data_IF_631130360402
#
_entry.id   IF_631130360402
#
_cell.length_a   1.000
_cell.length_b   1.000
_cell.length_c   1.000
_cell.angle_alpha   90.00
_cell.angle_beta   90.00
_cell.angle_gamma   90.00
#
_symmetry.space_group_name_H-M   'P 1'
#
loop_
_entity.id
_entity.type
_entity.pdbx_description
1 polymer ?
#
# COMPACT_ATOMS: atom_id res chain seq x y z
N UNK A 1 -72.52 6.94 21.23
CA UNK A 1 -71.90 7.27 20.75
C UNK A 1 -71.22 7.95 21.23
N UNK A 2 -69.66 8.16 20.18
CA UNK A 2 -68.54 9.00 20.80
C UNK A 2 -67.80 7.89 21.66
N UNK A 3 -66.82 6.99 21.02
CA UNK A 3 -65.85 7.58 19.41
C UNK A 3 -64.10 7.45 21.09
N UNK A 4 -63.81 5.92 20.82
CA UNK A 4 -62.26 5.80 20.89
C UNK A 4 -61.45 7.50 20.59
N UNK A 5 -60.17 7.51 20.91
CA UNK A 5 -58.77 8.50 21.00
C UNK A 5 -57.75 8.15 21.94
N UNK A 6 -56.97 7.76 21.99
CA UNK A 6 -55.59 7.31 22.77
C UNK A 6 -54.92 6.28 22.37
N UNK A 7 -54.09 6.43 20.94
CA UNK A 7 -52.89 5.44 20.50
C UNK A 7 -52.25 6.57 19.85
N UNK A 8 -51.55 7.15 20.16
CA UNK A 8 -50.50 8.27 19.10
C UNK A 8 -49.46 8.61 19.83
N UNK A 9 -48.75 8.04 20.05
CA UNK A 9 -47.47 8.76 20.62
C UNK A 9 -45.76 7.75 21.03
N UNK A 10 -45.78 6.85 20.19
CA UNK A 10 -44.61 5.93 20.07
C UNK A 10 -44.58 5.40 18.47
N UNK A 11 -44.29 6.42 18.03
CA UNK A 11 -43.92 6.06 16.22
C UNK A 11 -42.37 7.24 15.67
N UNK A 12 -41.59 8.18 17.05
CA UNK A 12 -41.18 9.14 16.55
C UNK A 12 -39.85 9.02 17.30
N UNK A 13 -39.22 7.63 17.41
CA UNK A 13 -37.75 7.10 18.15
C UNK A 13 -37.08 6.08 17.40
N UNK A 14 -37.72 5.42 16.66
CA UNK A 14 -37.03 4.62 15.42
C UNK A 14 -36.38 5.64 14.58
N UNK A 15 -36.63 6.47 13.70
CA UNK A 15 -36.13 7.22 12.65
C UNK A 15 -34.37 7.72 12.70
N UNK A 16 -34.14 8.01 13.78
CA UNK A 16 -32.81 8.19 13.78
C UNK A 16 -31.53 7.63 13.49
N UNK A 17 -32.06 5.90 13.12
CA UNK A 17 -30.47 5.01 13.19
C UNK A 17 -30.41 4.85 11.73
N UNK A 18 -31.38 5.21 10.79
CA UNK A 18 -31.82 4.80 9.47
C UNK A 18 -30.55 5.67 8.51
N UNK A 19 -30.19 6.75 8.93
CA UNK A 19 -29.24 7.40 7.73
C UNK A 19 -27.56 6.66 8.06
N UNK A 20 -27.49 6.09 8.91
CA UNK A 20 -26.00 5.26 8.86
C UNK A 20 -26.23 4.03 8.07
N UNK A 21 -27.12 3.64 7.16
CA UNK A 21 -26.93 2.72 6.14
C UNK A 21 -26.65 2.93 4.94
N UNK A 22 -26.67 3.82 4.46
CA UNK A 22 -25.83 4.16 3.09
C UNK A 22 -24.63 4.50 2.51
N UNK A 23 -23.68 4.38 3.96
CA UNK A 23 -22.60 4.68 2.98
C UNK A 23 -21.50 3.03 2.83
N UNK A 24 -22.47 2.22 3.75
CA UNK A 24 -22.12 0.79 3.87
C UNK A 24 -21.70 -0.52 2.89
N UNK A 25 -22.60 0.39 1.85
CA UNK A 25 -22.44 -0.37 -0.08
C UNK A 25 -21.35 -0.03 -0.46
N UNK A 26 -20.16 0.46 -0.25
CA UNK A 26 -19.11 1.00 -1.67
C UNK A 26 -17.57 1.01 -0.29
N UNK A 27 -17.92 0.09 1.34
CA UNK A 27 -16.78 0.23 1.87
C UNK A 27 -15.47 -0.47 1.15
N UNK A 28 -14.34 -0.56 0.96
CA UNK A 28 -13.48 -1.40 0.32
C UNK A 28 -13.35 -2.53 1.11
N UNK A 29 -12.90 -3.98 0.56
CA UNK A 29 -12.58 -4.88 0.78
C UNK A 29 -11.94 -4.37 2.24
N UNK A 30 -12.50 -5.83 2.82
CA UNK A 30 -11.12 -5.52 3.95
C UNK A 30 -9.78 -5.81 3.63
N UNK A 31 -8.43 -5.56 4.69
CA UNK A 31 -7.32 -5.99 4.50
C UNK A 31 -7.15 -7.82 4.87
N UNK A 32 -7.90 -8.29 5.62
CA UNK A 32 -8.13 -9.57 5.79
C UNK A 32 -8.65 -10.28 4.30
N UNK A 33 -10.24 -9.84 4.12
CA UNK A 33 -10.72 -10.32 2.83
C UNK A 33 -9.28 -10.36 2.03
N UNK A 34 -8.93 -9.37 1.20
CA UNK A 34 -7.71 -9.27 -0.09
C UNK A 34 -6.96 -10.24 1.19
N UNK A 35 -6.16 -10.28 1.51
CA UNK A 35 -4.75 -11.09 2.22
C UNK A 35 -5.63 -12.93 1.76
N UNK A 36 -6.66 -13.17 1.97
CA UNK A 36 -7.26 -14.40 2.21
C UNK A 36 -6.99 -15.05 0.65
N UNK A 37 -7.34 -14.15 -0.22
CA UNK A 37 -7.30 -13.79 -2.08
C UNK A 37 -6.39 -14.24 -2.51
N UNK A 38 -4.89 -13.93 -2.03
CA UNK A 38 -3.52 -14.26 -2.27
C UNK A 38 -3.46 -15.30 -2.46
N UNK A 39 -3.48 -16.10 -4.16
CA UNK A 39 -3.14 -17.68 -4.05
C UNK A 39 -1.69 -17.66 -3.90
N UNK A 40 -1.76 -19.16 -3.74
CA UNK A 40 -0.48 -19.70 -3.90
C UNK A 40 -0.23 -19.89 -4.84
N UNK A 41 1.40 -19.91 -5.10
CA UNK A 41 2.22 -20.36 -6.04
C UNK A 41 1.86 -21.47 -7.06
N UNK A 42 1.72 -21.66 -8.85
CA UNK A 42 1.51 -22.98 -8.80
C UNK A 42 3.00 -23.73 -8.48
N UNK A 43 2.43 -25.53 -8.57
CA UNK A 43 2.90 -26.61 -8.14
C UNK A 43 4.27 -26.69 -9.44
N UNK A 44 3.86 -26.58 -10.62
CA UNK A 44 4.88 -26.38 -11.62
C UNK A 44 4.97 -25.47 -12.73
N UNK A 45 5.55 -25.26 -13.67
CA UNK A 45 6.28 -24.72 -14.60
C UNK A 45 5.60 -24.17 -15.44
N UNK A 46 4.68 -25.53 -16.27
CA UNK A 46 3.80 -25.79 -16.59
C UNK A 46 2.55 -25.36 -15.90
N UNK A 47 1.65 -25.36 -14.98
CA UNK A 47 0.86 -24.98 -14.48
C UNK A 47 1.08 -23.33 -14.42
N UNK A 48 2.10 -22.67 -14.53
CA UNK A 48 2.32 -21.28 -14.10
C UNK A 48 2.18 -21.09 -15.46
N UNK A 49 2.48 -21.92 -16.48
CA UNK A 49 1.95 -20.78 -18.13
C UNK A 49 0.68 -20.75 -18.53
N UNK A 50 -0.28 -21.23 -17.44
CA UNK A 50 -1.92 -21.42 -17.56
C UNK A 50 -2.03 -20.17 -16.87
N UNK A 51 -1.21 -19.57 -16.39
CA UNK A 51 -1.75 -18.14 -15.79
C UNK A 51 -1.02 -17.01 -16.38
N UNK A 52 -0.61 -16.98 -17.16
CA UNK A 52 -0.17 -15.78 -18.77
C UNK A 52 -0.50 -16.45 -19.73
N UNK A 53 -0.60 -15.32 -20.37
CA UNK A 53 -1.02 -15.11 -22.02
C UNK A 53 0.34 -15.59 -23.13
N UNK A 54 -0.24 -15.72 -24.19
CA UNK A 54 1.18 -15.75 -25.27
C UNK A 54 1.83 -14.82 -25.33
N UNK A 55 2.14 -13.79 -24.68
CA UNK A 55 2.82 -12.46 -24.86
C UNK A 55 3.40 -12.71 -23.67
N UNK A 56 3.36 -13.81 -22.40
CA UNK A 56 4.03 -13.88 -21.34
C UNK A 56 3.37 -12.51 -19.77
N UNK A 57 2.48 -12.19 -20.56
CA UNK A 57 1.14 -10.88 -19.72
C UNK A 57 0.25 -12.17 -18.65
N UNK A 58 0.15 -11.55 -17.40
CA UNK A 58 -0.34 -12.44 -16.71
C UNK A 58 -2.15 -11.79 -16.92
N UNK A 59 -2.58 -13.20 -17.00
CA UNK A 59 -3.64 -14.19 -17.29
C UNK A 59 -4.85 -14.61 -16.18
N UNK A 60 -4.13 -14.67 -15.22
CA UNK A 60 -4.82 -15.61 -14.37
C UNK A 60 -5.83 -14.77 -13.50
N UNK A 61 -7.65 -14.82 -13.38
CA UNK A 61 -8.08 -14.02 -13.22
C UNK A 61 -8.19 -13.22 -12.03
N UNK A 62 -7.86 -14.78 -10.83
CA UNK A 62 -8.36 -14.19 -9.37
C UNK A 62 -7.28 -12.59 -9.05
N UNK A 63 -6.02 -13.47 -9.59
CA UNK A 63 -4.69 -12.30 -9.54
C UNK A 63 -5.08 -11.25 -9.85
N UNK A 64 -6.14 -11.56 -10.82
CA UNK A 64 -6.09 -9.56 -11.88
C UNK A 64 -7.35 -9.30 -11.26
N UNK A 65 -8.17 -9.84 -10.40
CA UNK A 65 -9.25 -9.16 -9.69
C UNK A 65 -8.39 -8.41 -8.47
N UNK A 66 -7.64 -9.60 -7.78
CA UNK A 66 -7.15 -9.13 -6.78
C UNK A 66 -6.36 -7.82 -6.94
N UNK A 67 -5.86 -7.03 -7.83
CA UNK A 67 -4.81 -6.54 -8.13
C UNK A 67 -6.06 -5.07 -8.27
N UNK A 68 -6.79 -5.26 -8.97
CA UNK A 68 -8.05 -4.53 -9.17
C UNK A 68 -8.89 -4.16 -8.04
N UNK A 69 -9.20 -5.07 -6.65
CA UNK A 69 -9.55 -4.89 -5.99
C UNK A 69 -8.18 -3.96 -4.52
N UNK A 70 -7.14 -4.38 -4.55
CA UNK A 70 -6.16 -3.30 -3.85
C UNK A 70 -5.97 -2.17 -4.64
N UNK A 71 -6.20 -1.76 -5.90
CA UNK A 71 -6.05 -0.68 -6.34
C UNK A 71 -7.47 0.11 -6.11
N UNK A 72 -8.67 -0.32 -5.93
CA UNK A 72 -9.84 -0.17 -5.47
C UNK A 72 -9.69 0.67 -4.00
N UNK A 73 -8.94 -0.46 -2.92
CA UNK A 73 -8.94 -0.18 -1.69
C UNK A 73 -7.89 1.31 -1.47
N UNK A 74 -6.92 1.16 -2.65
CA UNK A 74 -6.01 2.36 -2.19
C UNK A 74 -6.61 3.86 -2.82
N UNK A 75 -7.58 3.80 -3.80
CA UNK A 75 -8.43 4.97 -3.96
C UNK A 75 -9.07 5.34 -3.17
N UNK A 76 -10.19 4.37 -1.77
CA UNK A 76 -10.68 5.13 -1.48
C UNK A 76 -10.04 5.13 -0.07
N UNK A 77 -8.93 5.07 0.04
CA UNK A 77 -7.79 5.82 1.13
C UNK A 77 -7.40 6.91 0.75
N UNK A 78 -7.26 7.20 -0.26
CA UNK A 78 -6.62 8.60 -0.92
C UNK A 78 -7.86 9.46 -0.67
N UNK A 79 -9.32 9.03 -1.35
CA UNK A 79 -10.24 10.21 -0.95
C UNK A 79 -10.25 10.56 0.46
N UNK A 80 -10.34 9.48 1.72
CA UNK A 80 -10.08 9.97 2.94
C UNK A 80 -8.79 10.94 3.00
N UNK A 81 -7.82 10.43 3.05
CA UNK A 81 -6.47 11.47 2.86
C UNK A 81 -6.74 12.25 2.15
N UNK A 82 -7.33 12.77 1.34
CA UNK A 82 -7.57 14.04 0.67
C UNK A 82 -8.55 14.48 1.33
N UNK A 83 -9.60 14.13 1.99
CA UNK A 83 -10.64 14.95 2.65
C UNK A 83 -9.78 15.30 4.29
N UNK A 84 -8.90 14.58 4.50
CA UNK A 84 -8.13 15.08 5.59
C UNK A 84 -7.34 16.45 5.73
N UNK A 85 -6.62 16.16 4.15
CA UNK A 85 -5.72 17.14 3.57
C UNK A 85 -6.53 18.47 3.47
N UNK A 86 -7.78 18.71 3.34
CA UNK A 86 -8.44 20.07 2.63
C UNK A 86 -9.07 20.23 4.25
N UNK A 87 -9.06 19.70 5.63
CA UNK A 87 -9.93 20.00 6.82
C UNK A 87 -8.69 20.52 7.23
N UNK A 88 -7.06 19.85 7.16
CA UNK A 88 -5.93 20.47 7.50
C UNK A 88 -5.44 22.10 6.83
N UNK A 89 -5.91 22.15 5.60
CA UNK A 89 -5.70 23.53 5.16
C UNK A 89 -6.84 24.55 5.37
N UNK A 90 -8.06 24.20 5.65
CA UNK A 90 -9.31 24.97 6.41
C UNK A 90 -8.72 25.35 7.82
N UNK A 91 -7.89 24.61 8.32
CA UNK A 91 -7.46 25.06 9.91
C UNK A 91 -6.31 25.81 9.57
N UNK A 92 -5.29 25.44 9.18
CA UNK A 92 -4.37 26.36 8.75
C UNK A 92 -4.70 27.88 8.04
N UNK A 93 -5.49 28.12 7.49
CA UNK A 93 -6.42 29.22 6.97
C UNK A 93 -6.09 29.89 8.10
N UNK A 94 -7.42 29.43 8.97
CA UNK A 94 -7.69 30.01 10.08
C UNK A 94 -6.79 30.19 11.29
N UNK A 95 -5.79 30.02 11.06
CA UNK A 95 -4.25 30.00 12.22
C UNK A 95 -3.82 30.94 11.34
N UNK A 96 -3.59 31.32 10.77
CA UNK A 96 -3.01 32.49 9.31
C UNK A 96 -3.76 33.73 10.09
N UNK A 97 -5.58 33.39 9.70
CA UNK A 97 -5.77 34.39 10.06
C UNK A 97 -5.78 35.55 11.24
N UNK A 98 -6.25 34.34 12.33
CA UNK A 98 -5.97 34.60 14.15
C UNK A 98 -4.71 34.76 14.35
N UNK A 99 -3.08 34.71 13.76
CA UNK A 99 -1.93 34.75 13.71
C UNK A 99 -1.91 36.72 13.08
N UNK A 100 -2.30 36.96 12.14
CA UNK A 100 -2.48 38.44 11.53
C UNK A 100 -3.33 39.24 12.46
N UNK A 101 -4.34 38.84 12.89
CA UNK A 101 -5.32 39.68 14.38
C UNK A 101 -4.72 39.74 15.16
N UNK A 102 -3.75 38.67 15.87
CA UNK A 102 -2.93 38.94 17.05
C UNK A 102 -1.50 39.96 16.85
N UNK A 103 -0.95 39.89 15.91
CA UNK A 103 -0.03 41.03 14.77
C UNK A 103 -1.13 42.66 14.91
N UNK A 104 -1.68 42.38 14.98
CA UNK A 104 -2.39 43.61 14.41
C UNK A 104 -3.03 44.25 16.13
N UNK A 105 -3.14 43.72 16.85
CA UNK A 105 -3.88 43.73 17.84
C UNK A 105 -2.41 44.17 19.00
N UNK A 106 -1.62 43.84 18.77
CA UNK A 106 -0.33 44.39 19.15
C UNK A 106 0.44 45.51 18.51
N UNK A 107 -0.18 46.33 17.40
CA UNK A 107 0.16 47.16 17.06
C UNK A 107 1.16 47.28 15.55
N UNK A 108 1.50 45.49 15.08
CA UNK A 108 2.21 45.48 13.77
C UNK A 108 1.05 45.04 12.66
N UNK A 109 1.93 45.57 11.31
CA UNK A 109 1.19 46.09 10.29
C UNK A 109 1.71 44.40 9.22
N UNK A 110 0.84 43.32 9.57
CA UNK A 110 2.58 41.98 8.44
C UNK A 110 2.41 42.74 7.00
N UNK A 111 1.66 43.28 6.54
CA UNK A 111 1.66 44.20 4.91
C UNK A 111 2.51 44.72 4.61
N UNK A 112 2.70 45.99 5.94
CA UNK A 112 3.80 47.26 5.90
C UNK A 112 5.02 46.49 6.16
N UNK A 113 5.20 45.23 7.00
CA UNK A 113 6.26 45.17 7.83
C UNK A 113 7.24 44.02 6.43
N UNK A 114 6.19 43.93 5.79
CA UNK A 114 6.78 42.79 4.19
C UNK A 114 7.50 43.93 2.93
N UNK A 115 6.49 45.01 2.91
CA UNK A 115 6.89 45.87 1.94
C UNK A 115 7.58 47.43 2.60
N UNK A 116 7.85 46.90 3.76
CA UNK A 116 8.87 48.49 4.42
C UNK A 116 9.63 48.22 5.11
N UNK A 117 11.33 47.82 4.32
CA UNK A 117 12.22 47.37 5.72
C UNK A 117 12.74 48.12 7.00
N UNK A 118 12.37 49.57 6.65
CA UNK A 118 12.69 50.11 7.79
C UNK A 118 11.10 50.61 9.07
N UNK A 119 10.35 49.83 8.52
CA UNK A 119 9.33 49.28 9.71
C UNK A 119 9.72 47.61 10.04
N UNK A 120 10.29 47.08 9.42
CA UNK A 120 10.53 45.80 9.85
C UNK A 120 12.26 46.14 10.94
N UNK A 121 12.86 47.11 10.47
CA UNK A 121 13.94 46.89 11.54
C UNK A 121 13.19 47.68 12.65
N UNK A 122 12.33 48.58 12.69
CA UNK A 122 11.48 49.01 13.82
C UNK A 122 11.22 48.57 15.06
N UNK A 123 10.14 47.18 14.12
CA UNK A 123 9.66 46.42 14.71
C UNK A 123 10.59 45.42 15.69
N UNK A 124 11.42 45.06 14.79
CA UNK A 124 12.55 44.34 16.00
C UNK A 124 13.09 44.86 17.02
N UNK A 125 13.44 46.37 16.75
CA UNK A 125 14.50 47.15 17.30
C UNK A 125 13.70 47.30 18.74
N UNK A 126 11.83 47.65 18.45
CA UNK A 126 11.01 47.72 19.81
C UNK A 126 11.19 46.29 20.10
N UNK A 127 10.92 45.44 19.06
CA UNK A 127 11.36 43.85 20.14
C UNK A 127 12.57 43.67 21.34
N UNK A 128 13.51 44.13 20.50
CA UNK A 128 14.90 43.76 20.97
C UNK A 128 14.95 44.44 22.91
N UNK A 129 14.18 45.53 22.89
CA UNK A 129 14.13 46.65 24.07
C UNK A 129 13.33 46.19 25.23
N UNK A 130 12.13 45.28 24.64
CA UNK A 130 11.45 44.67 25.62
C UNK A 130 11.75 43.71 26.64
N UNK A 131 11.44 43.87 28.27
CA UNK A 131 11.88 42.90 28.96
C UNK A 131 11.26 41.51 28.55
N UNK A 132 11.65 40.61 28.88
CA UNK A 132 11.27 39.22 29.10
C UNK A 132 9.41 38.95 29.36
N UNK A 133 9.48 39.81 30.73
CA UNK A 133 8.21 39.79 30.85
C UNK A 133 6.91 40.54 29.72
N UNK A 134 7.68 41.44 28.82
CA UNK A 134 6.84 42.29 28.00
C UNK A 134 6.89 41.54 26.82
N UNK A 135 7.94 40.74 26.35
CA UNK A 135 7.60 39.66 25.05
C UNK A 135 6.51 39.06 25.12
N UNK A 136 6.98 38.03 26.90
CA UNK A 136 5.78 37.18 26.95
C UNK A 136 3.69 38.14 27.35
N UNK A 137 3.90 38.89 27.49
CA UNK A 137 2.40 39.41 27.52
C UNK A 137 1.90 40.18 26.30
N UNK A 138 3.03 40.25 25.23
CA UNK A 138 2.67 40.59 24.01
C UNK A 138 2.85 38.75 23.45
N UNK A 139 3.26 37.91 23.51
CA UNK A 139 3.20 36.36 23.18
C UNK A 139 1.37 36.13 23.03
N UNK A 140 1.20 36.72 24.49
CA UNK A 140 -0.34 35.77 25.16
C UNK A 140 -1.28 36.47 24.42
N UNK A 141 -1.02 38.44 24.02
CA UNK A 141 -1.96 38.69 23.19
C UNK A 141 -1.58 38.45 21.81
N UNK A 142 -1.04 38.42 21.37
CA UNK A 142 -0.88 37.68 19.65
C UNK A 142 -1.64 36.28 19.35
N UNK A 143 -1.21 35.50 20.45
CA UNK A 143 -1.73 34.34 20.45
C UNK A 143 -3.38 34.50 20.98
N UNK A 144 -4.21 35.37 21.64
CA UNK A 144 -5.21 35.38 22.32
C UNK A 144 -6.62 34.94 20.99
N UNK A 145 -6.76 35.86 20.20
CA UNK A 145 -7.02 35.12 19.14
C UNK A 145 -7.23 33.85 18.33
N UNK A 146 -6.21 33.19 18.23
CA UNK A 146 -5.82 31.44 18.19
C UNK A 146 -6.74 31.01 19.35
N UNK A 147 -6.68 31.10 20.83
CA UNK A 147 -6.59 30.42 21.95
C UNK A 147 -8.06 30.66 21.76
N UNK A 148 -9.01 31.62 21.51
CA UNK A 148 -10.48 31.73 21.24
C UNK A 148 -11.58 31.25 20.50
N UNK A 149 -10.41 31.07 19.05
CA UNK A 149 -11.35 30.73 17.97
C UNK A 149 -11.97 29.06 17.92
N UNK A 150 -13.31 29.17 18.00
CA UNK A 150 -14.12 27.60 17.96
C UNK A 150 -13.81 27.15 16.80
N UNK A 151 -12.85 27.32 15.95
CA UNK A 151 -12.69 26.90 14.87
C UNK A 151 -11.51 26.26 14.71
N UNK A 152 -10.46 26.31 15.42
CA UNK A 152 -9.74 25.84 15.94
C UNK A 152 -9.98 24.73 17.12
N UNK A 153 -9.17 23.04 16.64
CA UNK A 153 -9.34 22.22 17.08
C UNK A 153 -8.00 21.76 18.05
N UNK A 154 -8.23 21.75 19.24
CA UNK A 154 -7.02 21.83 20.22
C UNK A 154 -6.70 19.76 19.80
N UNK A 155 -5.83 19.84 19.42
CA UNK A 155 -5.53 18.35 18.45
C UNK A 155 -4.96 17.75 20.00
N UNK A 156 -4.25 17.77 20.79
CA UNK A 156 -4.05 17.00 22.37
C UNK A 156 -5.44 16.76 22.26
N UNK A 157 -6.61 17.95 22.84
CA UNK A 157 -7.96 17.83 23.41
C UNK A 157 -8.78 16.67 22.20
N UNK A 158 -8.45 16.50 20.86
CA UNK A 158 -9.01 15.45 20.10
C UNK A 158 -8.84 14.61 20.26
N UNK A 159 -7.56 14.17 20.12
CA UNK A 159 -7.14 12.79 20.78
C UNK A 159 -7.49 11.88 21.87
N UNK A 160 -7.52 13.10 22.62
CA UNK A 160 -7.96 12.09 24.46
C UNK A 160 -9.90 12.16 24.00
N UNK A 161 -10.35 13.40 22.85
CA UNK A 161 -12.06 12.43 23.11
C UNK A 161 -12.40 11.70 22.28
N UNK A 162 -11.19 11.57 21.47
CA UNK A 162 -11.54 9.96 20.56
C UNK A 162 -11.55 8.90 21.22
N UNK A 163 -12.52 8.04 20.22
CA UNK A 163 -13.11 7.35 21.01
C UNK A 163 -12.30 5.88 20.96
N UNK A 164 -12.33 5.12 22.36
CA UNK A 164 -11.34 4.30 22.71
C UNK A 164 -10.71 3.22 21.42
N UNK A 165 -12.01 2.67 20.30
CA UNK A 165 -11.74 2.12 19.15
C UNK A 165 -10.24 2.93 18.17
N UNK A 166 -10.63 4.50 18.11
CA UNK A 166 -10.07 4.98 17.52
C UNK A 166 -8.21 5.10 18.22
N UNK A 167 -8.65 5.68 19.69
CA UNK A 167 -7.17 5.31 19.80
C UNK A 167 -6.10 3.98 19.57
N UNK A 168 -7.33 3.23 20.61
CA UNK A 168 -6.45 1.85 20.02
C UNK A 168 -5.47 1.59 18.61
N UNK A 169 -6.65 1.73 17.74
CA UNK A 169 -6.38 1.94 16.25
C UNK A 169 -5.05 2.32 15.73
N UNK A 170 -4.90 4.00 16.22
CA UNK A 170 -3.55 4.20 15.84
C UNK A 170 -2.63 4.53 17.38
N UNK A 171 -2.88 3.83 18.07
CA UNK A 171 -1.43 3.02 18.84
C UNK A 171 -0.91 1.91 18.30
N UNK A 172 -2.28 0.90 17.91
CA UNK A 172 -1.49 -0.34 16.76
C UNK A 172 -1.28 -0.09 15.81
N UNK A 173 -1.28 1.10 14.95
CA UNK A 173 -0.94 1.82 13.74
C UNK A 173 0.40 2.43 13.69
N UNK A 174 0.63 3.08 15.03
CA UNK A 174 2.02 3.55 15.61
C UNK A 174 3.27 2.57 15.67
N UNK A 175 2.61 1.77 16.80
CA UNK A 175 3.61 0.51 16.85
C UNK A 175 3.57 -0.94 15.53
N UNK A 176 2.78 -0.54 14.55
CA UNK A 176 2.95 -1.43 13.33
C UNK A 176 3.65 -0.25 12.40
N UNK A 177 4.03 0.89 12.45
CA UNK A 177 5.04 1.57 11.86
C UNK A 177 6.20 1.60 12.37
N UNK A 178 6.63 1.68 13.75
CA UNK A 178 8.12 1.61 14.01
C UNK A 178 8.48 0.55 14.28
N UNK A 179 7.90 -0.60 13.53
CA UNK A 179 8.40 -1.80 13.30
C UNK A 179 8.93 -2.33 11.66
N UNK A 180 7.97 -1.47 10.77
CA UNK A 180 7.96 -1.65 9.62
C UNK A 180 9.21 -1.58 8.64
N UNK A 181 9.97 -0.95 8.94
CA UNK A 181 11.30 -1.35 8.60
C UNK A 181 12.12 -2.70 8.69
N UNK A 182 12.51 -2.66 9.69
CA UNK A 182 12.85 -4.66 10.14
C UNK A 182 11.87 -5.48 9.13
N UNK A 183 10.89 -5.29 9.51
CA UNK A 183 9.65 -6.58 8.85
C UNK A 183 10.31 -6.29 7.12
N UNK A 184 10.56 -4.87 6.64
CA UNK A 184 10.46 -4.95 5.27
C UNK A 184 11.84 -5.59 5.15
N UNK A 185 12.98 -5.47 5.77
CA UNK A 185 14.07 -5.79 5.58
C UNK A 185 14.15 -7.64 5.93
N UNK A 186 13.38 -7.80 6.63
CA UNK A 186 13.52 -9.53 7.30
C UNK A 186 12.86 -10.55 5.80
N UNK A 187 11.84 -9.53 4.89
CA UNK A 187 11.00 -10.02 3.99
C UNK A 187 11.46 -10.03 2.86
N UNK A 188 12.33 -9.13 2.43
CA UNK A 188 13.61 -8.79 1.34
C UNK A 188 14.50 -9.79 1.40
N UNK A 189 15.59 -10.16 2.47
CA UNK A 189 16.27 -10.86 3.01
C UNK A 189 15.95 -12.31 2.58
N UNK A 190 14.69 -12.61 2.76
CA UNK A 190 14.59 -13.71 2.75
C UNK A 190 13.96 -13.94 1.83
N UNK A 191 13.54 -12.94 0.73
CA UNK A 191 13.07 -13.58 -0.88
C UNK A 191 14.57 -13.74 -1.42
N UNK A 192 15.86 -12.53 -1.12
CA UNK A 192 16.42 -12.38 -1.67
C UNK A 192 17.38 -13.91 -1.92
N UNK A 193 17.21 -14.54 -0.82
CA UNK A 193 18.30 -16.08 -0.45
C UNK A 193 17.21 -16.84 -1.21
N UNK A 194 15.81 -16.90 -1.52
CA UNK A 194 15.21 -17.69 -2.60
C UNK A 194 15.35 -17.26 -3.72
N UNK A 195 15.76 -15.90 -4.79
CA UNK A 195 16.42 -15.72 -6.11
C UNK A 195 17.32 -16.37 -6.00
N UNK A 196 18.61 -15.84 -4.94
CA UNK A 196 19.92 -16.21 -4.82
C UNK A 196 20.41 -17.63 -5.62
N UNK A 197 19.16 -18.82 -4.65
CA UNK A 197 19.05 -20.25 -4.66
C UNK A 197 17.98 -20.64 -5.99
N UNK A 198 17.17 -20.21 -6.59
CA UNK A 198 16.98 -20.11 -7.87
C UNK A 198 17.78 -19.76 -8.90
N UNK A 199 18.27 -19.01 -8.03
CA UNK A 199 19.23 -18.36 -9.76
C UNK A 199 20.90 -19.25 -9.82
N UNK A 200 21.27 -20.02 -8.44
CA UNK A 200 22.25 -20.92 -8.74
C UNK A 200 21.69 -22.15 -9.33
N UNK A 201 20.50 -22.21 -9.23
CA UNK A 201 19.76 -23.24 -9.99
C UNK A 201 20.02 -23.41 -11.45
N UNK A 202 19.51 -22.10 -12.02
CA UNK A 202 19.63 -21.91 -13.50
C UNK A 202 20.82 -22.02 -13.64
N UNK A 203 21.85 -21.41 -13.15
CA UNK A 203 23.12 -21.33 -13.79
C UNK A 203 23.67 -22.94 -13.69
N UNK A 204 23.03 -23.93 -13.49
CA UNK A 204 23.81 -25.47 -13.27
C UNK A 204 23.51 -25.96 -14.53
N UNK A 205 24.69 -26.43 -15.42
CA UNK A 205 24.85 -26.88 -16.74
C UNK A 205 23.29 -27.73 -16.75
N UNK A 206 22.44 -27.97 -18.08
CA UNK A 206 21.77 -29.17 -17.77
C UNK A 206 22.06 -30.09 -18.85
N UNK A 207 22.54 -31.26 -18.53
CA UNK A 207 22.66 -32.71 -18.63
C UNK A 207 22.20 -33.60 -19.22
N UNK A 208 21.88 -33.14 -20.96
CA UNK A 208 21.14 -33.87 -21.88
C UNK A 208 22.45 -35.18 -22.47
N UNK A 209 20.91 -36.27 -22.47
CA UNK A 209 21.66 -37.58 -22.92
C UNK A 209 21.94 -37.57 -24.53
N UNK A 210 21.34 -36.15 -25.27
CA UNK A 210 22.20 -36.15 -26.53
C UNK A 210 22.94 -34.86 -26.81
N UNK A 211 23.85 -34.80 -27.59
CA UNK A 211 24.99 -33.99 -27.99
C UNK A 211 24.61 -33.06 -28.36
N UNK A 212 24.92 -31.55 -28.25
CA UNK A 212 24.32 -30.43 -29.20
C UNK A 212 24.84 -30.57 -30.41
N UNK A 213 23.90 -30.09 -31.20
CA UNK A 213 24.50 -30.11 -32.45
C UNK A 213 26.17 -29.52 -32.41
N UNK A 214 26.77 -29.63 -33.86
CA UNK A 214 27.87 -28.87 -33.86
C UNK A 214 27.77 -27.62 -34.78
N UNK A 215 26.51 -27.82 -35.81
CA UNK A 215 26.19 -26.62 -36.76
C UNK A 215 24.88 -26.08 -36.02
N UNK A 216 24.83 -24.54 -36.32
CA UNK A 216 23.94 -23.78 -35.84
C UNK A 216 22.76 -23.86 -36.65
N UNK A 217 21.54 -24.24 -35.96
CA UNK A 217 19.90 -24.18 -36.62
C UNK A 217 19.80 -23.07 -38.10
N UNK A 218 20.52 -21.98 -37.94
CA UNK A 218 20.17 -20.81 -38.83
C UNK A 218 21.12 -20.95 -39.71
N UNK A 219 22.09 -21.88 -39.84
CA UNK A 219 22.95 -21.73 -40.69
C UNK A 219 22.36 -22.23 -42.04
N UNK A 220 22.87 -21.59 -43.05
CA UNK A 220 22.19 -21.67 -44.63
C UNK A 220 22.74 -23.32 -44.89
N UNK A 221 23.80 -23.95 -44.23
CA UNK A 221 24.25 -25.52 -44.20
C UNK A 221 23.37 -26.21 -43.50
N UNK A 222 22.57 -25.92 -42.38
CA UNK A 222 21.44 -26.92 -41.86
C UNK A 222 21.00 -27.48 -42.75
N UNK A 223 21.00 -28.86 -43.38
CA UNK A 223 20.11 -29.39 -43.71
C UNK A 223 18.92 -30.06 -43.00
N UNK A 224 18.26 -31.01 -43.70
CA UNK A 224 16.94 -31.59 -43.12
C UNK A 224 17.54 -32.35 -42.08
N UNK A 225 18.79 -33.17 -42.07
CA UNK A 225 19.35 -34.09 -40.96
C UNK A 225 19.80 -32.87 -39.84
N UNK A 226 20.39 -31.90 -40.08
CA UNK A 226 21.20 -30.91 -39.36
C UNK A 226 19.62 -30.78 -38.37
N UNK A 227 18.56 -30.16 -38.77
CA UNK A 227 17.15 -29.87 -38.36
C UNK A 227 16.60 -31.28 -37.42
N UNK A 228 16.79 -32.29 -37.89
CA UNK A 228 16.49 -33.44 -37.19
C UNK A 228 16.96 -33.54 -36.07
N UNK A 229 18.59 -33.21 -35.96
CA UNK A 229 19.10 -33.25 -35.07
C UNK A 229 19.31 -32.15 -34.05
N UNK A 230 18.61 -31.05 -34.13
CA UNK A 230 18.70 -30.44 -33.09
C UNK A 230 17.02 -30.26 -32.69
N UNK A 231 16.25 -31.07 -33.13
CA UNK A 231 14.69 -31.31 -32.76
C UNK A 231 14.69 -32.50 -31.86
N UNK A 232 15.87 -33.43 -31.78
CA UNK A 232 16.19 -34.45 -30.86
C UNK A 232 16.72 -33.91 -30.08
N UNK A 233 17.94 -32.41 -29.48
CA UNK A 233 18.68 -32.20 -28.85
C UNK A 233 17.36 -31.46 -27.73
N UNK A 234 16.63 -30.63 -28.56
CA UNK A 234 15.61 -30.24 -28.03
C UNK A 234 14.69 -30.73 -27.71
N UNK A 235 13.92 -31.68 -27.85
CA UNK A 235 13.12 -32.44 -27.36
C UNK A 235 13.63 -33.02 -25.92
N UNK A 236 15.01 -33.39 -26.07
CA UNK A 236 15.80 -33.73 -24.84
C UNK A 236 15.92 -32.99 -23.72
N UNK A 237 16.28 -31.68 -23.97
CA UNK A 237 16.57 -30.66 -23.30
C UNK A 237 15.25 -29.61 -22.46
N UNK A 238 14.13 -30.07 -22.90
CA UNK A 238 13.14 -28.94 -22.83
C UNK A 238 12.27 -29.72 -21.12
N UNK A 239 11.97 -31.01 -21.25
CA UNK A 239 11.66 -31.58 -19.77
C UNK A 239 12.60 -30.95 -18.98
N UNK A 240 14.36 -30.86 -19.33
CA UNK A 240 14.86 -30.28 -17.83
C UNK A 240 14.74 -29.19 -17.50
N UNK A 241 14.94 -28.00 -18.79
CA UNK A 241 14.55 -26.69 -18.53
C UNK A 241 13.34 -26.94 -17.76
N UNK A 242 12.49 -27.22 -18.08
CA UNK A 242 11.20 -27.12 -17.37
C UNK A 242 10.98 -27.92 -15.65
N UNK A 243 11.63 -29.02 -15.42
CA UNK A 243 11.94 -29.41 -14.38
C UNK A 243 12.48 -28.09 -12.92
N UNK A 244 13.94 -27.76 -13.88
CA UNK A 244 15.02 -27.21 -12.94
C UNK A 244 13.76 -25.59 -12.77
N UNK A 245 12.99 -25.17 -13.77
CA UNK A 245 12.01 -23.59 -13.47
C UNK A 245 11.09 -24.10 -12.76
N UNK A 246 10.22 -25.34 -12.27
CA UNK A 246 9.71 -26.18 -11.15
C UNK A 246 10.40 -26.50 -10.44
N UNK A 247 11.64 -26.68 -9.92
CA UNK A 247 12.31 -26.35 -8.84
C UNK A 247 12.55 -25.64 -8.68
N UNK A 248 12.81 -24.01 -9.44
CA UNK A 248 13.00 -22.87 -9.04
C UNK A 248 11.76 -22.24 -8.10
N UNK A 249 10.19 -22.53 -8.93
CA UNK A 249 9.40 -22.23 -8.58
C UNK A 249 8.54 -22.88 -6.89
N UNK A 250 8.98 -23.98 -6.94
CA UNK A 250 9.34 -24.49 -5.35
C UNK A 250 9.76 -23.91 -4.65
N UNK A 251 11.13 -23.32 -4.26
CA UNK A 251 11.96 -22.35 -3.93
C UNK A 251 11.06 -21.17 -3.63
N UNK A 252 10.55 -20.59 -4.68
CA UNK A 252 9.83 -19.43 -4.32
C UNK A 252 8.39 -19.50 -3.51
N UNK A 253 7.76 -20.90 -3.90
CA UNK A 253 6.28 -21.15 -3.12
C UNK A 253 6.83 -20.98 -1.75
N UNK A 254 7.88 -21.98 -1.26
CA UNK A 254 7.99 -22.17 0.08
C UNK A 254 8.54 -20.75 1.03
N UNK A 255 8.69 -19.81 0.03
CA UNK A 255 9.51 -18.21 0.52
C UNK A 255 8.01 -18.03 0.55
N UNK A 256 7.10 -17.85 -0.35
CA UNK A 256 5.96 -17.15 -0.05
C UNK A 256 5.20 -17.37 1.20
N UNK A 257 5.16 -18.69 0.81
CA UNK A 257 4.40 -19.56 2.32
C UNK A 257 4.89 -19.10 3.95
N UNK A 258 5.90 -18.98 3.89
CA UNK A 258 6.59 -18.39 4.64
C UNK A 258 6.23 -16.88 5.54
N UNK A 259 6.56 -15.98 4.29
CA UNK A 259 6.53 -14.68 4.32
C UNK A 259 4.68 -14.59 4.42
N UNK A 260 3.99 -15.45 3.83
CA UNK A 260 2.21 -15.31 4.25
C UNK A 260 2.28 -15.53 5.60
N UNK A 261 2.58 -16.85 6.32
CA UNK A 261 2.49 -17.11 7.82
C UNK A 261 3.45 -16.12 8.57
N UNK A 262 4.42 -15.09 8.06
CA UNK A 262 4.87 -13.80 8.88
C UNK A 262 4.08 -12.99 8.68
N UNK A 263 3.20 -12.32 8.01
CA UNK A 263 2.20 -11.51 8.28
C UNK A 263 0.93 -11.84 8.53
N UNK A 264 0.17 -13.00 8.28
CA UNK A 264 -0.79 -13.28 8.81
C UNK A 264 -1.30 -12.51 9.79
N UNK A 265 -0.71 -12.90 11.05
CA UNK A 265 -1.08 -12.57 12.35
C UNK A 265 -1.28 -10.92 12.31
N UNK A 266 -0.54 -10.28 11.87
CA UNK A 266 0.02 -8.71 11.68
C UNK A 266 -1.39 -8.03 10.92
N UNK A 267 -1.89 -8.89 9.67
CA UNK A 267 -2.44 -7.78 9.06
C UNK A 267 -4.15 -8.42 9.59
N UNK A 268 -4.20 -9.32 10.64
CA UNK A 268 -5.41 -10.27 11.03
C UNK A 268 -5.78 -8.92 12.28
N UNK A 269 -4.60 -8.41 13.37
CA UNK A 269 -4.75 -7.51 14.07
C UNK A 269 -5.34 -6.09 13.54
N UNK A 270 -4.32 -5.88 12.31
CA UNK A 270 -4.68 -4.82 11.55
C UNK A 270 -6.17 -4.69 11.03
N UNK A 271 -6.67 -5.57 10.19
CA UNK A 271 -8.32 -5.57 10.44
C UNK A 271 -9.47 -5.50 11.24
N UNK A 272 -8.82 -6.15 12.26
CA UNK A 272 -9.75 -5.59 13.90
C UNK A 272 -9.73 -4.06 14.15
N UNK A 273 -8.62 -3.70 13.85
CA UNK A 273 -8.44 -1.82 14.16
C UNK A 273 -8.75 -1.29 13.47
N UNK A 274 -8.83 -1.28 12.42
CA UNK A 274 -9.47 -0.77 10.94
C UNK A 274 -10.14 -0.64 10.80
N UNK A 275 -10.82 -1.41 10.87
CA UNK A 275 -13.09 -2.08 10.66
C UNK A 275 -12.81 -1.21 12.32
N UNK A 276 -12.76 -1.50 13.05
CA UNK A 276 -13.56 -0.73 14.94
C UNK A 276 -13.13 0.55 14.48
N UNK A 277 -12.23 1.32 14.30
CA UNK A 277 -12.36 2.81 13.96
C UNK A 277 -12.80 3.38 12.70
N UNK A 278 -13.68 2.51 12.04
CA UNK A 278 -14.09 2.87 10.41
C UNK A 278 -12.67 3.70 9.75
N UNK A 279 -11.86 3.11 9.45
CA UNK A 279 -10.60 3.74 8.83
C UNK A 279 -9.95 4.57 9.06
N UNK A 280 -10.52 5.10 10.04
CA UNK A 280 -9.97 6.50 10.82
C UNK A 280 -11.15 7.71 10.46
N UNK A 281 -12.29 7.98 9.96
CA UNK A 281 -13.17 8.45 9.32
C UNK A 281 -13.50 8.82 10.63
N UNK A 282 -13.83 8.18 11.44
CA UNK A 282 -14.52 8.52 13.32
C UNK A 282 -13.74 9.45 13.86
N UNK A 283 -11.96 9.41 13.36
CA UNK A 283 -11.20 10.07 14.47
C UNK A 283 -11.49 11.60 14.44
N UNK A 284 -11.27 12.83 15.08
CA UNK A 284 -11.26 13.73 15.39
C UNK A 284 -9.84 14.26 15.55
N UNK A 285 -8.90 13.72 15.76
CA UNK A 285 -7.38 14.03 15.63
C UNK A 285 -7.16 13.55 14.53
N UNK A 286 -6.22 14.52 13.80
CA UNK A 286 -5.18 14.72 12.90
C UNK A 286 -4.29 13.62 12.74
N UNK A 287 -3.83 13.26 14.38
CA UNK A 287 -2.96 12.75 14.59
C UNK A 287 -3.21 11.38 14.19
N UNK A 288 -4.55 10.63 14.72
CA UNK A 288 -4.38 9.56 14.65
C UNK A 288 -5.53 8.81 13.88
N UNK A 289 -6.27 10.09 12.71
CA UNK A 289 -6.19 9.85 11.51
C UNK A 289 -4.87 9.30 10.31
N UNK A 290 -3.64 10.16 10.70
CA UNK A 290 -2.13 9.69 9.82
C UNK A 290 -1.57 8.34 10.61
N UNK A 291 -2.05 8.04 11.43
CA UNK A 291 -1.86 6.90 12.25
C UNK A 291 -2.42 5.42 11.76
N UNK A 292 -3.43 5.79 11.71
CA UNK A 292 -4.76 4.62 10.83
C UNK A 292 -4.39 4.85 9.43
N UNK A 293 -4.17 5.76 8.64
CA UNK A 293 -4.38 5.74 7.37
C UNK A 293 -3.04 4.94 6.89
N UNK A 294 -1.78 5.74 7.73
CA UNK A 294 -0.41 5.03 7.59
C UNK A 294 -0.35 3.64 8.01
N UNK A 295 -1.15 2.46 8.79
CA UNK A 295 -1.25 1.41 9.07
C UNK A 295 -2.03 0.79 8.22
N UNK A 296 -3.57 0.83 7.48
CA UNK A 296 -4.06 0.69 6.94
C UNK A 296 -3.04 0.24 5.23
N UNK A 297 -2.72 1.45 5.21
CA UNK A 297 -1.49 1.24 3.65
C UNK A 297 0.01 0.49 3.82
N UNK A 298 0.36 0.67 5.47
CA UNK A 298 1.49 -0.78 5.36
C UNK A 298 0.88 -1.47 5.29
N UNK A 299 -0.50 -2.55 5.71
CA UNK A 299 -1.01 -3.48 5.82
C UNK A 299 -1.27 -3.80 4.44
N UNK A 300 -1.30 -2.94 3.48
CA UNK A 300 -2.10 -3.10 2.49
C UNK A 300 -0.77 -2.96 0.98
N UNK A 301 0.30 -2.86 1.74
CA UNK A 301 1.56 -2.85 1.27
C UNK A 301 2.18 -4.22 0.96
N UNK A 302 1.66 -5.13 1.86
CA UNK A 302 2.46 -6.21 2.20
C UNK A 302 1.59 -7.26 1.59
N UNK A 303 0.19 -7.25 1.03
CA UNK A 303 -0.54 -7.99 0.25
C UNK A 303 -0.31 -7.65 -1.22
N UNK A 304 -0.01 -6.14 -1.34
CA UNK A 304 0.57 -5.68 -3.19
C UNK A 304 2.15 -6.38 -3.44
N UNK A 305 3.23 -6.48 -2.58
CA UNK A 305 4.34 -6.99 -2.70
C UNK A 305 4.42 -8.62 -2.30
N UNK A 306 3.33 -9.20 -1.87
CA UNK A 306 3.21 -10.78 -1.97
C UNK A 306 2.93 -11.08 -3.61
N UNK A 307 1.77 -10.03 -4.14
CA UNK A 307 1.06 -10.32 -5.29
C UNK A 307 2.08 -9.90 -6.56
N UNK A 308 3.12 -9.40 -6.04
CA UNK A 308 4.06 -8.71 -7.00
C UNK A 308 4.78 -9.96 -7.28
N UNK A 309 5.58 -10.50 -6.25
CA UNK A 309 6.46 -11.40 -5.95
C UNK A 309 5.70 -12.61 -6.76
N UNK A 310 4.39 -13.12 -6.12
CA UNK A 310 4.07 -14.34 -7.42
C UNK A 310 3.88 -14.09 -8.65
N UNK A 311 3.54 -12.81 -9.06
CA UNK A 311 3.28 -12.60 -10.49
C UNK A 311 4.72 -12.54 -11.33
N UNK A 312 5.94 -12.12 -10.32
CA UNK A 312 7.71 -12.60 -10.92
C UNK A 312 7.55 -13.58 -11.23
N UNK A 313 7.82 -14.43 -9.89
CA UNK A 313 7.51 -15.91 -10.13
C UNK A 313 7.19 -17.01 -11.24
N UNK A 314 5.61 -16.28 -11.52
CA UNK A 314 4.68 -17.01 -12.19
C UNK A 314 5.17 -16.77 -13.35
N UNK A 315 5.47 -15.80 -14.31
CA UNK A 315 6.02 -14.92 -15.26
C UNK A 315 7.62 -15.32 -15.77
N UNK A 316 8.28 -15.43 -14.68
CA UNK A 316 9.86 -16.35 -14.88
C UNK A 316 9.41 -17.91 -15.11
N UNK A 317 8.85 -18.65 -14.56
CA UNK A 317 8.84 -20.23 -14.78
C UNK A 317 7.75 -20.34 -16.22
N UNK A 318 7.01 -19.31 -16.40
CA UNK A 318 6.36 -20.33 -17.68
C UNK A 318 6.96 -19.76 -18.97
N UNK A 319 8.09 -18.79 -19.02
CA UNK A 319 9.08 -18.65 -19.73
C UNK A 319 9.15 -19.63 -20.88
N UNK A 320 9.35 -20.71 -20.30
CA UNK A 320 10.33 -22.58 -20.75
C UNK A 320 9.41 -22.73 -21.42
N UNK A 321 8.14 -23.03 -20.75
CA UNK A 321 6.59 -23.86 -21.41
C UNK A 321 6.34 -22.85 -22.66
N UNK A 322 6.11 -21.95 -22.25
CA UNK A 322 5.29 -21.16 -23.43
C UNK A 322 6.54 -21.26 -25.03
N UNK A 323 7.31 -21.47 -24.76
CA UNK A 323 8.25 -20.98 -26.04
C UNK A 323 9.01 -22.74 -26.57
N UNK A 324 8.74 -23.49 -25.37
CA UNK A 324 8.76 -25.04 -26.38
C UNK A 324 10.54 -24.91 -26.48
N UNK A 325 10.11 -25.59 -27.70
CA UNK A 325 11.78 -25.98 -28.68
C UNK A 325 12.06 -25.18 -28.98
N UNK A 326 11.93 -23.78 -29.06
CA UNK A 326 12.37 -22.45 -29.62
C UNK A 326 13.54 -22.12 -28.65
N UNK A 327 13.72 -22.29 -27.74
CA UNK A 327 14.53 -21.73 -26.71
C UNK A 327 15.82 -22.52 -26.91
N UNK A 328 15.90 -23.43 -27.22
CA UNK A 328 17.09 -24.77 -27.46
C UNK A 328 17.28 -24.78 -29.07
N UNK A 329 16.85 -24.35 -30.17
CA UNK A 329 16.97 -24.26 -31.48
C UNK A 329 17.64 -23.17 -31.37
N UNK A 330 17.90 -21.89 -30.63
CA UNK A 330 18.71 -20.77 -30.86
C UNK A 330 19.54 -19.97 -30.14
N UNK A 331 20.92 -19.73 -30.35
CA UNK A 331 21.14 -19.36 -28.78
C UNK A 331 20.78 -17.93 -28.40
N UNK A 332 20.33 -17.33 -29.32
CA UNK A 332 19.75 -15.69 -29.26
C UNK A 332 18.41 -15.67 -29.88
N UNK A 333 17.84 -17.24 -29.74
CA UNK A 333 16.32 -16.98 -29.88
C UNK A 333 15.61 -16.92 -28.47
N UNK A 334 15.54 -16.14 -27.58
CA UNK A 334 14.98 -15.70 -26.95
C UNK A 334 13.45 -15.49 -26.68
N UNK A 335 12.52 -16.29 -27.16
CA UNK A 335 11.06 -16.18 -27.09
C UNK A 335 10.89 -14.26 -27.59
N UNK A 336 10.81 -14.48 -28.77
CA UNK A 336 10.31 -13.18 -29.91
C UNK A 336 8.98 -13.15 -29.41
#
# INVERSE_FOLDING_TARGET
MYRTLRLACVATLVAAFAVSGARAADAPPSIASLFQRVPDLPATAEEAATWVDKTGRLAHPGLLALKADIAAHQRAMEQVQLATAQDHQAQGAVVAENLNTGLANIGIDMARMQRDPAYAQEVQDRMRRMSPQELMAMSQKMNAPLNADPRLRNQAQAMVDDVPAVRAAAEAGRAYSEGQLARLQSHQQLWREADDAAAKLRQKPLQAKVAKPKMEWENIGCDAGCRAAWDAYASAMLPLMIARDTEALRLHRATLQRHRAAVADGLKAADKHLVASQYGVASRSQAHRGWIAGYDAAALGEISFLVERITDSVRSAAVVAHCGKQIVLAPGAVCR
#
